data_IF_942541492446
#
_entry.id   IF_942541492446
#
_cell.length_a   1.000
_cell.length_b   1.000
_cell.length_c   1.000
_cell.angle_alpha   90.00
_cell.angle_beta   90.00
_cell.angle_gamma   90.00
#
_symmetry.space_group_name_H-M   'P 1'
#
loop_
_entity.id
_entity.type
_entity.pdbx_description
1 polymer ?
#
# COMPACT_ATOMS: atom_id res chain seq x y z
N UNK A 1 4.54 -21.14 12.34
CA UNK A 1 5.25 -19.99 12.91
C UNK A 1 5.50 -18.80 12.27
N UNK A 2 4.82 -17.84 12.10
CA UNK A 2 4.42 -16.59 11.24
C UNK A 2 6.08 -16.09 11.32
N UNK A 3 6.41 -15.48 9.72
CA UNK A 3 7.84 -14.86 9.52
C UNK A 3 7.91 -13.21 10.39
N UNK A 4 6.53 -13.06 10.18
CA UNK A 4 6.05 -11.73 11.08
C UNK A 4 6.48 -11.64 12.45
N UNK A 5 6.11 -12.95 13.07
CA UNK A 5 6.69 -12.59 14.49
C UNK A 5 8.15 -12.86 14.87
N UNK A 6 9.13 -13.55 13.67
CA UNK A 6 10.36 -13.75 13.39
C UNK A 6 11.32 -12.30 13.49
N UNK A 7 10.59 -11.34 12.85
CA UNK A 7 10.96 -10.16 12.18
C UNK A 7 10.44 -8.86 13.27
N UNK A 8 9.12 -9.19 13.68
CA UNK A 8 8.54 -8.05 14.89
C UNK A 8 9.03 -8.50 16.27
N UNK A 9 9.97 -7.96 17.28
CA UNK A 9 9.53 -7.71 18.39
C UNK A 9 7.51 -7.34 18.40
N UNK A 10 7.49 -7.40 20.01
CA UNK A 10 6.07 -7.10 20.42
C UNK A 10 5.20 -6.14 20.02
N UNK A 11 6.14 -4.93 19.48
CA UNK A 11 5.46 -3.92 19.05
C UNK A 11 5.95 -2.69 17.75
N UNK A 12 6.61 -3.81 16.56
CA UNK A 12 6.91 -3.24 15.26
C UNK A 12 5.67 -3.59 14.20
N UNK A 13 5.38 -2.51 13.89
CA UNK A 13 4.41 -2.32 12.57
C UNK A 13 4.45 -2.87 11.59
N UNK A 14 3.36 -3.70 10.48
CA UNK A 14 3.99 -4.03 9.24
C UNK A 14 4.78 -3.46 8.43
N UNK A 15 4.67 -2.01 8.02
CA UNK A 15 6.17 -1.08 7.80
C UNK A 15 6.97 -1.18 8.10
N UNK A 16 7.47 -0.94 9.59
CA UNK A 16 8.36 -1.85 10.20
C UNK A 16 8.86 -2.58 10.12
N UNK A 17 8.48 -3.77 10.04
CA UNK A 17 9.25 -4.96 8.96
C UNK A 17 9.96 -5.43 7.98
N UNK A 18 8.66 -4.36 6.67
CA UNK A 18 9.37 -4.18 5.24
C UNK A 18 10.27 -3.40 5.69
N UNK A 19 10.76 -2.31 6.22
CA UNK A 19 11.46 -1.05 6.04
C UNK A 19 12.88 -1.98 6.89
N UNK A 20 12.79 -2.61 7.80
CA UNK A 20 13.79 -3.92 8.16
C UNK A 20 14.43 -4.86 6.78
N UNK A 21 13.27 -4.97 6.28
CA UNK A 21 13.85 -6.19 5.56
C UNK A 21 14.56 -5.41 4.08
N UNK A 22 13.90 -4.67 3.99
CA UNK A 22 14.46 -3.71 2.88
C UNK A 22 15.73 -3.21 3.46
N UNK A 23 15.91 -2.74 4.58
CA UNK A 23 17.54 -2.48 4.96
C UNK A 23 18.65 -3.89 4.78
N UNK A 24 18.00 -5.32 4.96
CA UNK A 24 18.60 -6.46 5.04
C UNK A 24 19.00 -6.76 4.02
N UNK A 25 18.13 -6.81 2.84
CA UNK A 25 18.39 -6.35 1.21
C UNK A 25 19.36 -5.96 0.75
N UNK A 26 19.65 -3.93 1.47
CA UNK A 26 20.67 -3.29 0.98
C UNK A 26 21.77 -4.14 1.34
N UNK A 27 22.28 -4.15 3.03
CA UNK A 27 23.29 -4.96 3.25
C UNK A 27 23.76 -6.06 2.62
N UNK A 28 23.15 -6.91 2.44
CA UNK A 28 22.73 -8.31 1.70
C UNK A 28 23.64 -8.32 -0.03
N UNK A 29 23.22 -7.44 -0.92
CA UNK A 29 23.50 -6.93 -1.94
C UNK A 29 24.60 -6.47 -2.13
N UNK A 30 25.48 -5.97 -1.48
CA UNK A 30 26.69 -5.55 -1.16
C UNK A 30 27.78 -6.71 -0.72
N UNK A 31 26.88 -7.78 -0.50
CA UNK A 31 28.27 -9.12 -0.65
C UNK A 31 27.73 -10.39 -1.02
N UNK A 32 27.22 -9.74 -2.21
CA UNK A 32 26.53 -11.04 -3.29
C UNK A 32 28.33 -11.44 -4.54
N UNK A 33 28.48 -12.53 -4.58
CA UNK A 33 29.62 -12.74 -5.25
C UNK A 33 29.09 -13.01 -6.85
N UNK A 34 27.49 -13.59 -7.28
CA UNK A 34 27.28 -13.80 -8.56
C UNK A 34 25.97 -13.01 -8.59
N UNK A 35 25.97 -12.96 -9.67
CA UNK A 35 24.43 -12.44 -10.05
C UNK A 35 24.38 -10.73 -9.84
N UNK A 36 25.25 -10.21 -9.41
CA UNK A 36 25.28 -8.76 -9.12
C UNK A 36 24.54 -7.82 -9.74
N UNK A 37 24.32 -7.98 -10.97
CA UNK A 37 23.68 -6.84 -11.73
C UNK A 37 22.16 -7.48 -11.40
N UNK A 38 21.48 -8.35 -11.47
CA UNK A 38 19.94 -8.87 -10.88
C UNK A 38 19.85 -8.45 -9.82
N UNK A 39 20.64 -8.63 -8.66
CA UNK A 39 20.48 -8.43 -7.29
C UNK A 39 20.56 -6.49 -7.31
N UNK A 40 21.47 -6.20 -8.04
CA UNK A 40 21.26 -4.70 -8.12
C UNK A 40 20.01 -3.87 -8.56
N UNK A 41 19.26 -4.89 -9.47
CA UNK A 41 18.14 -4.20 -10.20
C UNK A 41 16.88 -4.73 -9.32
N UNK A 42 16.67 -5.44 -8.77
CA UNK A 42 15.86 -5.68 -7.21
C UNK A 42 16.44 -5.22 -6.50
N UNK A 43 17.60 -4.75 -5.98
CA UNK A 43 17.88 -3.80 -4.77
C UNK A 43 17.09 -1.92 -5.49
N UNK A 44 17.38 -1.63 -6.88
CA UNK A 44 16.55 -0.19 -6.65
C UNK A 44 15.34 -0.39 -6.86
N UNK A 45 14.33 -1.68 -7.48
CA UNK A 45 13.04 -2.13 -7.25
C UNK A 45 12.85 -1.90 -5.61
N UNK A 46 12.88 -2.63 -5.34
CA UNK A 46 13.51 -2.29 -3.32
C UNK A 46 13.23 -1.27 -2.46
N UNK A 47 14.26 -0.13 -3.20
CA UNK A 47 14.15 1.25 -2.98
C UNK A 47 13.10 2.25 -3.05
N UNK A 48 12.43 1.75 -4.31
CA UNK A 48 11.51 2.26 -4.73
C UNK A 48 9.90 1.85 -3.90
N UNK A 49 9.90 0.90 -3.70
CA UNK A 49 9.12 -0.13 -2.57
C UNK A 49 9.26 1.05 -1.20
N UNK A 50 10.49 0.85 -1.08
CA UNK A 50 10.70 1.47 0.61
C UNK A 50 10.53 2.72 0.74
N UNK A 51 10.74 3.64 -0.41
CA UNK A 51 9.86 4.84 -0.72
C UNK A 51 8.42 4.66 -0.47
N UNK A 52 7.61 4.48 -1.52
CA UNK A 52 6.09 4.14 -0.81
C UNK A 52 5.97 3.63 0.77
N UNK A 53 6.02 3.05 1.28
CA UNK A 53 6.70 2.07 2.89
C UNK A 53 6.46 3.52 3.30
N UNK A 54 7.70 4.33 3.47
CA UNK A 54 7.62 5.58 4.49
C UNK A 54 6.69 6.27 4.11
N UNK A 55 6.10 6.73 3.37
CA UNK A 55 4.88 7.46 2.31
C UNK A 55 3.39 7.10 3.42
N UNK A 56 3.95 5.66 3.50
CA UNK A 56 1.97 5.26 4.15
C UNK A 56 2.51 4.70 5.74
N UNK A 57 3.99 5.01 5.88
CA UNK A 57 3.93 5.09 7.55
C UNK A 57 3.88 6.95 8.25
N UNK A 58 4.19 8.05 7.09
CA UNK A 58 3.92 9.26 7.56
C UNK A 58 2.21 9.34 7.55
N UNK A 59 1.26 8.52 6.54
CA UNK A 59 0.15 9.10 6.86
C UNK A 59 -0.38 8.98 8.39
N UNK A 60 0.43 7.57 9.06
CA UNK A 60 0.12 7.06 10.73
C UNK A 60 -0.27 5.99 10.70
N UNK A 61 -1.13 5.68 12.07
CA UNK A 61 -1.22 3.80 12.14
C UNK A 61 -3.07 4.15 12.16
N UNK A 62 -3.54 3.30 11.27
CA UNK A 62 -4.78 3.06 11.27
C UNK A 62 -5.62 3.77 9.91
N UNK A 63 -4.41 5.08 9.13
CA UNK A 63 -5.29 5.65 8.73
C UNK A 63 -5.12 4.84 6.44
N UNK A 64 -4.22 3.60 6.44
CA UNK A 64 -4.17 2.96 5.94
C UNK A 64 -6.03 1.94 5.17
N UNK A 65 -6.06 2.01 4.11
CA UNK A 65 -6.85 1.06 3.99
C UNK A 65 -6.68 -0.65 4.11
N UNK A 66 -7.32 -1.52 3.57
CA UNK A 66 -7.13 -2.68 3.83
C UNK A 66 -6.23 -3.48 3.13
N UNK A 67 -7.08 -2.71 1.72
CA UNK A 67 -5.91 -2.94 0.59
C UNK A 67 -4.38 -3.19 0.68
N UNK A 68 -4.49 -1.84 1.34
CA UNK A 68 -2.67 -1.23 1.67
C UNK A 68 -2.04 -1.82 2.80
N UNK A 69 -2.66 -2.46 3.73
CA UNK A 69 -2.32 -3.28 4.77
C UNK A 69 -2.31 -5.18 4.14
N UNK A 70 -2.98 -5.40 3.57
CA UNK A 70 -3.05 -6.43 2.65
C UNK A 70 -1.47 -6.96 1.94
N UNK A 71 -1.57 -5.68 0.89
CA UNK A 71 -0.35 -5.68 -0.18
C UNK A 71 0.91 -5.30 0.78
N UNK A 72 1.23 -4.74 2.21
CA UNK A 72 2.08 -4.72 2.34
C UNK A 72 2.33 -6.14 3.83
N UNK A 73 1.65 -7.10 3.53
CA UNK A 73 1.75 -8.24 4.03
C UNK A 73 2.40 -9.25 2.97
N UNK A 74 1.90 -9.41 2.03
CA UNK A 74 2.46 -9.87 0.60
C UNK A 74 4.04 -9.30 0.40
N UNK A 75 3.99 -7.78 0.38
CA UNK A 75 5.32 -7.36 0.21
C UNK A 75 6.12 -8.01 1.20
N UNK A 76 5.75 -7.79 2.50
CA UNK A 76 6.97 -8.59 3.49
C UNK A 76 7.09 -10.41 3.14
N UNK A 77 6.30 -10.78 3.16
CA UNK A 77 6.79 -12.29 2.47
C UNK A 77 7.35 -12.42 1.18
N UNK A 78 7.23 -11.26 0.05
CA UNK A 78 8.01 -11.62 -1.01
C UNK A 78 9.67 -11.16 -0.33
N UNK A 79 9.52 -9.92 0.09
CA UNK A 79 11.34 -9.38 0.50
C UNK A 79 11.71 -10.48 1.15
N UNK A 80 11.27 -11.01 2.41
CA UNK A 80 11.82 -12.46 3.04
C UNK A 80 12.52 -12.96 2.19
N UNK A 81 11.63 -13.17 1.27
CA UNK A 81 12.03 -14.59 0.03
C UNK A 81 13.19 -14.14 -0.54
N UNK A 82 13.23 -12.67 -1.08
CA UNK A 82 14.37 -12.48 -1.90
C UNK A 82 15.48 -11.99 -0.72
N UNK A 83 15.72 -11.93 0.64
CA UNK A 83 16.66 -11.79 0.73
C UNK A 83 17.30 -13.41 1.45
N UNK A 84 16.20 -14.01 1.54
CA UNK A 84 16.61 -15.38 1.53
C UNK A 84 17.46 -16.04 0.73
N UNK A 85 17.04 -15.64 -0.68
CA UNK A 85 17.67 -16.28 -2.00
C UNK A 85 19.21 -15.45 -1.93
N UNK A 86 19.24 -13.81 -1.97
CA UNK A 86 20.28 -13.41 -1.81
C UNK A 86 21.44 -13.67 -0.96
N UNK A 87 20.91 -14.11 0.18
CA UNK A 87 22.03 -14.85 1.50
C UNK A 87 22.33 -16.33 0.91
N UNK A 88 22.19 -17.05 0.02
CA UNK A 88 22.59 -17.72 -0.72
C UNK A 88 23.28 -17.62 -1.39
N UNK A 89 23.34 -16.66 -2.39
CA UNK A 89 24.18 -16.05 -3.38
C UNK A 89 25.47 -15.58 -2.50
N UNK A 90 25.57 -14.70 -1.32
CA UNK A 90 26.60 -14.08 -1.02
C UNK A 90 27.71 -15.28 0.11
N UNK A 91 27.00 -16.47 0.10
CA UNK A 91 28.01 -17.93 0.95
C UNK A 91 28.88 -18.15 -0.38
N UNK A 92 29.37 -18.60 0.26
CA UNK A 92 30.96 -19.49 0.11
C UNK A 92 30.98 -20.38 -1.39
N UNK A 93 29.63 -21.20 -0.99
CA UNK A 93 28.81 -21.75 -2.22
C UNK A 93 28.04 -21.41 -3.59
N UNK A 94 28.59 -19.95 -3.29
CA UNK A 94 27.71 -19.07 -4.19
C UNK A 94 27.79 -20.07 -5.84
N UNK A 95 28.75 -19.99 -6.51
CA UNK A 95 28.43 -21.09 -7.36
C UNK A 95 27.96 -22.04 -7.82
N UNK A 96 27.88 -22.75 -7.21
CA UNK A 96 26.98 -24.10 -7.25
C UNK A 96 25.62 -23.51 -7.29
N UNK A 97 25.07 -22.64 -6.29
CA UNK A 97 23.76 -22.36 -6.28
C UNK A 97 23.15 -21.75 -7.77
N UNK A 98 24.25 -20.62 -8.18
CA UNK A 98 24.14 -19.58 -9.51
C UNK A 98 23.80 -20.20 -10.61
N UNK A 99 24.72 -22.02 -10.41
CA UNK A 99 24.40 -22.72 -11.66
C UNK A 99 23.14 -23.63 -12.34
N UNK A 100 22.05 -23.59 -11.20
CA UNK A 100 21.25 -24.25 -10.58
C UNK A 100 19.92 -23.20 -11.78
N UNK A 101 19.74 -23.87 -12.49
CA UNK A 101 18.74 -23.79 -13.79
C UNK A 101 17.88 -23.07 -13.18
N UNK A 102 17.03 -23.45 -11.66
CA UNK A 102 15.72 -23.09 -11.66
C UNK A 102 15.95 -21.62 -10.97
N UNK A 103 17.41 -21.17 -10.87
CA UNK A 103 17.73 -19.69 -9.43
C UNK A 103 17.14 -18.28 -10.66
N UNK A 104 17.91 -18.90 -12.55
CA UNK A 104 17.46 -17.64 -13.15
C UNK A 104 15.85 -17.43 -13.37
N UNK A 105 15.16 -18.43 -12.76
CA UNK A 105 13.68 -18.09 -12.86
C UNK A 105 13.37 -18.37 -11.68
N UNK A 106 13.90 -18.16 -10.47
CA UNK A 106 13.78 -17.38 -9.23
C UNK A 106 13.90 -15.96 -9.03
N UNK A 107 15.06 -15.63 -9.37
CA UNK A 107 14.99 -14.38 -9.37
C UNK A 107 13.78 -13.18 -10.38
N UNK A 108 13.99 -13.94 -11.84
CA UNK A 108 12.52 -13.29 -12.37
C UNK A 108 11.16 -13.59 -12.06
N UNK A 109 10.92 -13.99 -11.31
CA UNK A 109 10.00 -14.49 -10.78
C UNK A 109 9.75 -12.92 -9.58
N UNK A 110 10.51 -13.27 -8.29
CA UNK A 110 10.32 -12.80 -7.30
C UNK A 110 10.14 -10.58 -7.95
N UNK A 111 11.40 -10.32 -8.98
CA UNK A 111 11.57 -9.60 -9.68
C UNK A 111 10.10 -8.81 -10.04
N UNK A 112 9.37 -9.75 -10.73
CA UNK A 112 8.06 -9.76 -11.54
C UNK A 112 7.16 -9.18 -10.17
N UNK A 113 6.93 -10.30 -8.94
CA UNK A 113 5.85 -10.05 -7.89
C UNK A 113 6.17 -8.47 -7.31
N UNK A 114 7.77 -8.57 -6.65
CA UNK A 114 8.32 -6.97 -6.51
C UNK A 114 7.53 -5.59 -7.31
N UNK A 115 7.29 -5.73 -8.65
CA UNK A 115 6.96 -4.88 -9.83
C UNK A 115 5.08 -4.80 -9.64
N UNK A 116 4.69 -6.13 -9.78
CA UNK A 116 2.91 -6.42 -9.44
C UNK A 116 2.69 -5.42 -7.91
N UNK A 117 3.46 -6.06 -7.30
CA UNK A 117 3.33 -5.02 -5.70
C UNK A 117 3.43 -3.60 -5.80
N UNK A 118 4.69 -3.07 -6.36
CA UNK A 118 4.60 -1.71 -6.53
C UNK A 118 3.63 -1.00 -7.63
N UNK A 119 2.88 -1.69 -8.30
CA UNK A 119 2.21 -1.30 -9.14
C UNK A 119 0.90 -1.02 -8.63
N UNK A 120 0.26 -1.96 -7.18
CA UNK A 120 -0.68 -1.96 -6.90
C UNK A 120 -0.79 -0.95 -5.52
N UNK A 121 0.37 -0.97 -4.72
CA UNK A 121 0.43 -0.68 -3.84
C UNK A 121 0.48 1.60 -4.24
N UNK A 122 1.46 1.56 -5.17
CA UNK A 122 1.26 2.92 -5.59
C UNK A 122 0.17 3.56 -6.63
N UNK A 123 -0.47 2.44 -7.11
CA UNK A 123 -2.07 2.66 -7.74
C UNK A 123 -3.49 2.78 -6.48
N UNK A 124 -2.82 1.91 -5.67
CA UNK A 124 -4.37 1.82 -4.15
C UNK A 124 -4.20 3.50 -3.65
N UNK A 125 -2.43 4.02 -3.18
CA UNK A 125 -2.53 5.15 -2.90
C UNK A 125 -3.08 6.50 -3.38
N UNK A 126 -2.59 6.28 -4.70
CA UNK A 126 -2.89 7.50 -5.70
C UNK A 126 -4.43 8.06 -6.07
N UNK A 127 -5.04 6.47 -6.12
CA UNK A 127 -6.56 6.30 -5.89
C UNK A 127 -7.20 7.18 -4.44
N UNK A 128 -6.45 6.92 -3.20
CA UNK A 128 -6.81 7.57 -1.98
C UNK A 128 -6.77 8.80 -1.61
N UNK A 129 -5.29 9.20 -2.24
CA UNK A 129 -5.20 10.84 -2.25
C UNK A 129 -6.26 11.43 -3.18
N UNK A 130 -6.42 10.99 -4.44
CA UNK A 130 -7.43 11.43 -4.97
C UNK A 130 -8.89 11.51 -4.45
N UNK A 131 -9.61 10.79 -4.07
CA UNK A 131 -10.64 10.43 -3.15
C UNK A 131 -10.90 11.42 -2.00
N UNK A 132 -9.62 11.72 -0.91
CA UNK A 132 -9.42 12.80 -0.17
C UNK A 132 -9.28 13.99 -0.62
N UNK A 133 -9.06 14.41 -1.60
CA UNK A 133 -8.85 15.68 -2.61
C UNK A 133 -10.49 16.03 -3.04
N UNK A 134 -11.15 14.94 -3.29
CA UNK A 134 -12.50 15.11 -3.70
C UNK A 134 -13.55 15.16 -2.77
N UNK A 135 -13.38 14.35 -1.61
CA UNK A 135 -13.84 14.78 -0.49
C UNK A 135 -14.37 16.51 0.36
N UNK A 136 -12.95 16.88 0.21
CA UNK A 136 -12.41 17.97 0.81
C UNK A 136 -13.08 18.91 -0.04
N UNK A 137 -13.26 18.75 -1.44
CA UNK A 137 -13.74 19.65 -2.27
C UNK A 137 -15.37 19.60 -2.10
N UNK A 138 -16.06 18.53 -1.80
CA UNK A 138 -17.76 18.27 -1.53
C UNK A 138 -18.31 19.32 0.02
N UNK A 139 -17.08 18.74 0.97
CA UNK A 139 -17.22 19.33 1.88
C UNK A 139 -17.36 20.78 2.27
N UNK A 140 -16.39 21.43 1.68
CA UNK A 140 -16.30 22.78 1.03
C UNK A 140 -17.53 23.42 0.54
N UNK A 141 -17.96 22.43 -0.51
CA UNK A 141 -19.56 22.91 -1.08
C UNK A 141 -20.36 22.55 -0.48
N UNK A 142 -20.64 21.94 0.57
CA UNK A 142 -21.51 21.47 0.89
C UNK A 142 -21.68 22.97 2.34
N UNK A 143 -20.92 23.28 2.90
CA UNK A 143 -20.51 24.58 3.87
C UNK A 143 -20.82 25.81 3.08
N UNK A 144 -20.25 26.15 2.11
CA UNK A 144 -20.93 27.01 1.16
C UNK A 144 -22.47 27.44 1.20
N UNK A 145 -22.87 25.87 0.36
CA UNK A 145 -23.87 25.60 0.21
C UNK A 145 -25.06 26.27 1.66
N UNK A 146 -24.67 25.44 2.58
CA UNK A 146 -25.50 25.99 4.11
C UNK A 146 -25.32 27.05 4.75
N UNK A 147 -23.80 28.14 4.22
CA UNK A 147 -24.14 29.36 4.56
C UNK A 147 -24.99 30.60 3.31
N UNK A 148 -24.72 30.02 2.92
CA UNK A 148 -26.15 30.57 1.65
C UNK A 148 -27.01 30.29 2.15
N UNK A 149 -27.65 29.12 2.40
CA UNK A 149 -29.06 28.70 3.00
C UNK A 149 -29.18 29.66 4.06
N UNK A 150 -28.41 29.38 5.64
CA UNK A 150 -28.61 30.90 6.50
C UNK A 150 -28.73 32.02 6.34
N UNK A 151 -27.97 32.86 4.66
CA UNK A 151 -27.96 34.11 5.00
C UNK A 151 -29.27 34.28 4.13
N UNK A 152 -29.66 33.48 2.96
CA UNK A 152 -31.04 33.43 2.51
C UNK A 152 -32.54 33.57 3.71
N UNK A 153 -32.72 34.67 4.05
CA UNK A 153 -33.98 35.54 4.47
C UNK A 153 -35.50 34.52 4.00
N UNK A 154 -36.16 33.72 5.24
CA UNK A 154 -36.97 32.98 5.33
C UNK A 154 -38.08 33.41 4.66
N UNK A 155 -38.70 33.09 3.43
CA UNK A 155 -39.40 33.26 2.08
C UNK A 155 -40.29 32.18 2.38
N UNK A 156 -41.41 32.17 3.06
CA UNK A 156 -42.11 30.97 3.68
C UNK A 156 -42.88 30.45 1.59
N UNK A 157 -42.45 29.78 0.81
CA UNK A 157 -43.15 29.00 0.14
C UNK A 157 -43.25 27.59 0.64
N UNK A 158 -44.36 27.07 1.11
CA UNK A 158 -45.03 25.83 1.48
C UNK A 158 -45.31 24.69 0.56
N UNK A 159 -44.41 25.06 -0.83
CA UNK A 159 -44.40 24.68 -1.71
C UNK A 159 -42.79 23.80 -2.01
N UNK A 160 -41.94 24.03 -1.30
CA UNK A 160 -40.65 23.33 -1.97
C UNK A 160 -40.13 22.26 -0.76
N UNK A 161 -40.52 22.61 0.33
CA UNK A 161 -40.35 21.84 1.27
C UNK A 161 -40.67 20.03 1.35
N UNK A 162 -41.96 19.67 0.65
CA UNK A 162 -42.39 18.12 0.21
C UNK A 162 -41.62 17.66 -0.94
N UNK A 163 -40.84 18.75 -1.50
CA UNK A 163 -40.24 17.57 -2.70
C UNK A 163 -38.27 17.41 -2.19
N UNK A 164 -37.76 18.67 -0.99
CA UNK A 164 -36.61 18.30 -0.83
C UNK A 164 -36.69 16.98 0.29
N UNK A 165 -37.99 17.19 1.41
CA UNK A 165 -37.90 15.38 2.56
C UNK A 165 -38.05 14.26 1.22
N UNK A 166 -38.78 14.41 0.46
CA UNK A 166 -38.08 13.07 -0.61
C UNK A 166 -36.98 13.05 -0.83
N UNK A 167 -36.48 14.12 -1.97
CA UNK A 167 -34.96 13.80 -1.77
C UNK A 167 -33.65 13.52 -0.51
N UNK A 168 -34.03 14.26 0.88
CA UNK A 168 -33.81 13.74 1.77
C UNK A 168 -33.62 11.93 2.34
N UNK A 169 -34.95 11.81 2.00
CA UNK A 169 -35.47 10.33 2.62
C UNK A 169 -34.32 9.26 1.48
N UNK A 170 -34.27 9.49 0.14
CA UNK A 170 -33.76 8.60 -1.10
C UNK A 170 -32.02 8.81 -0.77
N UNK A 171 -31.77 9.64 -0.22
CA UNK A 171 -30.04 10.12 0.02
C UNK A 171 -29.56 9.39 1.48
N UNK A 172 -30.73 9.25 2.39
CA UNK A 172 -30.24 8.55 3.30
C UNK A 172 -30.55 7.27 3.66
N UNK A 173 -30.82 6.51 2.09
CA UNK A 173 -30.62 4.75 2.12
C UNK A 173 -29.73 4.48 1.81
N UNK A 174 -29.53 3.29 2.76
CA UNK A 174 -28.05 2.84 2.27
C UNK A 174 -27.76 1.82 0.92
N UNK A 175 -26.73 1.99 0.36
CA UNK A 175 -26.42 1.56 -1.14
C UNK A 175 -26.75 -0.06 -0.73
N UNK A 176 -27.57 -0.63 -1.51
CA UNK A 176 -27.73 -2.07 -1.64
C UNK A 176 -26.46 -2.94 -1.37
N UNK A 177 -24.98 -2.32 -1.82
CA UNK A 177 -23.79 -2.91 -1.73
C UNK A 177 -23.28 -3.13 -0.66
N UNK A 178 -23.74 -2.97 0.45
CA UNK A 178 -23.41 -3.24 2.15
C UNK A 178 -23.95 -4.72 2.57
N UNK A 179 -24.26 -5.45 1.86
CA UNK A 179 -24.03 -7.03 2.22
C UNK A 179 -23.79 -8.10 1.00
N UNK A 180 -22.58 -7.94 0.85
CA UNK A 180 -21.96 -9.29 0.24
C UNK A 180 -20.03 -9.15 0.73
N UNK A 181 -20.31 -9.49 1.98
CA UNK A 181 -19.33 -10.58 2.77
C UNK A 181 -19.79 -10.79 3.93
#
# INVERSE_FOLDING_TARGET
MDLIRRATGPYTSVEDSVLNLCFTIFRTVEKVKVNRERCHQISDRVKSLERLVLTIKQKGPGQNSATVEATLRDLCVTLDSVATEMEKLSKTNALKNALKPNQEDKFWRMDRTLTDIFHVLSGTLNIEQGNALVAERLTLRLELAAEYFQLAEPRPRRYLWDSWRVLLLEFSRPSPFSKLN
#
